data_IF_114661164425
#
_entry.id   IF_114661164425
#
_cell.length_a   1.000
_cell.length_b   1.000
_cell.length_c   1.000
_cell.angle_alpha   90.00
_cell.angle_beta   90.00
_cell.angle_gamma   90.00
#
_symmetry.space_group_name_H-M   'P 1'
#
loop_
_entity.id
_entity.type
_entity.pdbx_description
1 polymer ?
#
# COMPACT_ATOMS: atom_id res chain seq x y z
N UNK A 1 19.75 7.88 31.16
CA UNK A 1 18.60 8.87 31.00
C UNK A 1 19.61 9.39 29.81
N UNK A 2 18.80 10.65 28.87
CA UNK A 2 18.97 11.01 27.45
C UNK A 2 19.31 12.48 27.53
N UNK A 3 20.36 12.85 27.10
CA UNK A 3 20.87 14.54 27.18
C UNK A 3 19.77 15.00 26.46
N UNK A 4 19.65 16.59 26.72
CA UNK A 4 18.82 17.54 26.75
C UNK A 4 18.68 17.60 24.88
N UNK A 5 20.08 17.52 24.41
CA UNK A 5 20.12 17.68 22.41
C UNK A 5 19.63 16.09 22.21
N UNK A 6 19.67 14.89 22.62
CA UNK A 6 18.84 13.54 22.07
C UNK A 6 17.33 13.74 22.52
N UNK A 7 17.04 14.26 23.46
CA UNK A 7 15.84 14.74 23.59
C UNK A 7 14.86 16.09 22.43
N UNK A 8 15.59 16.68 22.56
CA UNK A 8 15.13 17.73 21.53
C UNK A 8 15.26 16.80 19.52
N UNK A 9 15.84 16.08 19.51
CA UNK A 9 15.54 14.90 18.03
C UNK A 9 15.14 14.23 18.66
N UNK A 10 14.34 13.67 19.86
CA UNK A 10 13.23 12.86 19.80
C UNK A 10 12.18 13.43 19.71
N UNK A 11 12.00 14.68 20.28
CA UNK A 11 10.88 15.51 20.01
C UNK A 11 10.65 16.06 18.10
N UNK A 12 11.44 16.18 17.64
CA UNK A 12 11.82 17.03 16.24
C UNK A 12 10.78 15.81 15.86
N UNK A 13 11.77 14.08 15.75
CA UNK A 13 11.77 13.00 15.08
C UNK A 13 9.71 12.70 15.49
N UNK A 14 9.23 12.98 16.97
CA UNK A 14 8.15 12.25 16.74
C UNK A 14 7.25 13.66 16.07
N UNK A 15 7.09 14.68 16.17
CA UNK A 15 5.94 15.71 15.19
C UNK A 15 6.75 15.95 13.81
N UNK A 16 7.44 15.43 13.61
CA UNK A 16 7.72 15.38 11.81
C UNK A 16 7.76 14.21 10.99
N UNK A 17 8.27 13.13 12.13
CA UNK A 17 8.46 12.37 10.91
C UNK A 17 10.18 12.27 10.55
N UNK A 18 11.04 13.74 10.68
CA UNK A 18 12.32 14.02 10.31
C UNK A 18 12.97 13.27 10.95
N UNK A 19 14.33 12.80 10.96
CA UNK A 19 15.23 12.08 11.55
C UNK A 19 16.88 12.44 11.19
N UNK A 20 17.35 12.59 11.90
CA UNK A 20 19.26 12.91 11.88
C UNK A 20 19.94 11.58 12.76
N UNK A 21 19.88 10.54 12.66
CA UNK A 21 20.80 9.75 13.08
C UNK A 21 22.12 9.85 12.68
N UNK A 22 23.02 10.95 12.04
CA UNK A 22 24.41 10.94 11.74
C UNK A 22 24.49 11.95 13.06
N UNK A 23 23.78 12.60 13.48
CA UNK A 23 23.79 13.26 14.27
C UNK A 23 25.03 13.46 15.39
N UNK A 24 25.85 14.08 15.78
CA UNK A 24 27.20 13.81 16.83
C UNK A 24 26.30 13.60 18.58
N UNK A 25 24.90 13.99 18.15
CA UNK A 25 24.11 14.00 19.87
C UNK A 25 24.23 12.30 20.16
N UNK A 26 24.36 11.38 19.37
CA UNK A 26 24.06 10.00 19.71
C UNK A 26 25.58 9.45 20.09
N UNK A 27 25.35 8.49 21.33
CA UNK A 27 26.58 7.85 22.29
C UNK A 27 27.11 7.09 21.10
N UNK A 28 28.52 7.11 21.26
CA UNK A 28 29.18 6.01 20.43
C UNK A 28 30.64 6.35 19.94
N UNK A 29 31.50 5.32 20.02
CA UNK A 29 32.56 5.57 19.50
C UNK A 29 32.98 5.68 17.96
N UNK A 30 32.38 4.78 17.60
CA UNK A 30 32.45 5.34 16.01
C UNK A 30 31.15 5.49 15.42
N UNK A 31 30.84 5.61 13.88
CA UNK A 31 29.84 6.25 13.09
C UNK A 31 28.70 5.25 13.52
N UNK A 32 29.36 4.18 12.86
CA UNK A 32 28.11 2.69 12.88
C UNK A 32 27.35 2.52 14.39
N UNK A 33 28.00 2.91 15.42
CA UNK A 33 27.43 2.59 16.44
C UNK A 33 26.65 3.73 17.11
N UNK A 34 26.89 5.22 16.73
CA UNK A 34 26.12 6.42 16.59
C UNK A 34 24.90 6.20 16.07
N UNK A 35 24.93 5.47 15.13
CA UNK A 35 23.55 5.12 14.25
C UNK A 35 23.02 4.34 14.59
N UNK A 36 23.42 3.27 15.11
CA UNK A 36 22.96 2.22 16.02
C UNK A 36 22.10 2.62 17.12
N UNK A 37 22.44 3.67 18.08
CA UNK A 37 21.61 3.82 19.07
C UNK A 37 20.69 5.24 19.17
N UNK A 38 21.31 5.81 17.91
CA UNK A 38 20.54 6.61 17.18
C UNK A 38 18.81 5.98 16.81
N UNK A 39 19.03 5.02 15.74
CA UNK A 39 18.27 4.16 15.32
C UNK A 39 17.24 3.64 16.23
N UNK A 40 17.84 3.34 17.14
CA UNK A 40 16.89 2.07 18.63
C UNK A 40 16.37 3.50 19.32
N UNK A 41 17.06 4.68 19.60
CA UNK A 41 16.37 5.71 20.49
C UNK A 41 15.39 6.44 20.17
N UNK A 42 15.24 6.91 18.59
CA UNK A 42 14.17 7.23 17.89
C UNK A 42 13.12 5.89 18.03
N UNK A 43 13.37 5.15 17.15
CA UNK A 43 12.60 3.97 17.45
C UNK A 43 11.66 3.45 18.54
N UNK A 44 12.25 3.34 19.56
CA UNK A 44 11.70 3.39 21.57
C UNK A 44 11.13 4.05 21.37
N UNK A 45 11.22 5.89 21.24
CA UNK A 45 10.66 6.60 21.87
C UNK A 45 9.19 6.62 21.04
N UNK A 46 9.44 6.18 19.33
CA UNK A 46 8.11 6.43 18.79
C UNK A 46 7.12 4.95 18.94
N UNK A 47 7.65 4.06 19.33
CA UNK A 47 6.96 2.68 19.95
C UNK A 47 6.57 3.23 21.56
N UNK A 48 6.86 3.64 22.51
CA UNK A 48 6.26 3.89 23.67
C UNK A 48 5.38 5.43 23.73
N UNK A 49 5.72 6.13 22.70
CA UNK A 49 4.30 7.33 22.37
C UNK A 49 3.24 6.74 21.76
N UNK A 50 3.28 5.89 21.27
CA UNK A 50 2.42 5.16 20.27
C UNK A 50 1.39 4.20 21.23
N UNK A 51 2.30 3.40 22.19
CA UNK A 51 1.58 2.32 23.14
C UNK A 51 1.11 3.46 24.26
N UNK A 52 1.53 4.34 24.72
CA UNK A 52 1.06 5.69 25.37
C UNK A 52 -0.29 5.95 24.71
N UNK A 53 -0.51 6.05 24.07
CA UNK A 53 -1.20 6.80 23.15
C UNK A 53 -2.67 6.06 22.90
N UNK A 54 -2.57 4.39 22.88
CA UNK A 54 -3.32 3.75 22.53
C UNK A 54 -3.46 2.79 24.46
N UNK A 55 -3.15 2.95 25.19
CA UNK A 55 -3.24 2.57 26.31
C UNK A 55 -4.51 1.93 26.74
N UNK A 56 -4.97 2.89 26.28
CA UNK A 56 -6.55 2.27 26.72
C UNK A 56 -7.81 2.13 25.83
N UNK A 57 -7.35 2.09 24.53
CA UNK A 57 -7.33 1.07 23.78
C UNK A 57 -8.06 -0.51 23.16
N UNK A 58 -9.17 -0.92 23.74
CA UNK A 58 -9.34 -2.17 23.84
C UNK A 58 -8.75 -3.01 22.40
N UNK A 59 -8.15 -4.19 23.05
CA UNK A 59 -8.13 -4.86 21.78
C UNK A 59 -9.10 -5.16 20.99
N UNK A 60 -8.64 -4.59 19.41
CA UNK A 60 -10.19 -4.41 18.35
C UNK A 60 -10.42 -5.81 18.41
N UNK A 61 -12.04 -5.74 19.05
CA UNK A 61 -12.79 -7.03 18.37
C UNK A 61 -13.10 -6.91 17.22
N UNK A 62 -12.73 -6.49 16.46
CA UNK A 62 -12.99 -6.27 14.92
C UNK A 62 -12.22 -7.43 14.31
N UNK A 63 -11.44 -7.64 14.55
CA UNK A 63 -10.88 -9.06 14.06
C UNK A 63 -10.66 -10.31 14.81
N UNK A 64 -11.41 -10.16 16.06
CA UNK A 64 -12.15 -11.36 16.30
C UNK A 64 -12.46 -12.52 14.83
N UNK A 65 -12.60 -13.43 14.88
CA UNK A 65 -12.80 -14.61 14.16
C UNK A 65 -12.33 -14.50 12.44
N UNK A 66 -11.68 -13.64 12.34
CA UNK A 66 -10.79 -12.52 10.77
C UNK A 66 -9.67 -13.81 11.12
N UNK A 67 -9.59 -14.86 9.81
CA UNK A 67 -8.67 -15.28 9.59
C UNK A 67 -8.27 -14.32 8.34
N UNK A 68 -7.48 -13.45 8.73
CA UNK A 68 -6.60 -12.54 7.87
C UNK A 68 -5.68 -13.22 6.22
N UNK A 69 -5.10 -13.96 6.42
CA UNK A 69 -4.29 -14.96 5.53
C UNK A 69 -5.60 -15.14 4.60
N UNK A 70 -6.99 -16.16 5.19
CA UNK A 70 -7.80 -16.46 3.95
C UNK A 70 -8.50 -15.28 3.79
N UNK A 71 -9.02 -14.31 4.31
CA UNK A 71 -9.11 -13.28 3.89
C UNK A 71 -9.22 -12.44 2.69
N UNK A 72 -7.50 -12.49 2.95
CA UNK A 72 -6.48 -11.47 1.86
C UNK A 72 -6.15 -12.42 1.08
N UNK A 73 -6.33 -13.67 0.94
CA UNK A 73 -6.70 -14.48 -0.25
C UNK A 73 -7.66 -14.57 -1.24
N UNK A 74 -9.10 -14.64 -0.43
CA UNK A 74 -10.37 -14.87 -0.76
C UNK A 74 -10.61 -12.98 -1.85
N UNK A 75 -9.93 -12.45 -0.97
CA UNK A 75 -9.98 -10.76 -1.41
C UNK A 75 -9.81 -10.69 -2.50
N UNK A 76 -8.07 -11.02 -2.70
CA UNK A 76 -7.43 -10.65 -4.19
C UNK A 76 -7.16 -12.24 -5.16
N UNK A 77 -8.44 -13.14 -4.70
CA UNK A 77 -8.09 -14.09 -6.11
C UNK A 77 -8.65 -13.67 -7.48
N UNK A 78 -9.50 -12.83 -7.39
CA UNK A 78 -10.45 -12.12 -8.68
C UNK A 78 -9.17 -11.61 -9.40
N UNK A 79 -8.60 -10.47 -8.96
CA UNK A 79 -7.80 -9.66 -9.68
C UNK A 79 -6.23 -10.60 -9.94
N UNK A 80 -6.09 -11.95 -8.96
CA UNK A 80 -4.94 -12.03 -10.00
C UNK A 80 -5.36 -13.52 -10.65
N UNK A 81 -6.10 -14.11 -10.35
CA UNK A 81 -6.94 -14.33 -11.79
C UNK A 81 -7.09 -14.16 -12.83
N UNK A 82 -7.50 -12.91 -12.98
CA UNK A 82 -7.58 -11.81 -13.88
C UNK A 82 -6.44 -11.63 -14.87
N UNK A 83 -5.24 -11.33 -14.09
CA UNK A 83 -4.54 -10.87 -14.59
C UNK A 83 -3.10 -12.12 -14.56
N UNK A 84 -3.27 -13.10 -14.32
CA UNK A 84 -1.93 -13.92 -14.21
C UNK A 84 -2.41 -15.09 -14.70
N UNK A 85 -1.45 -15.94 -15.43
CA UNK A 85 -2.03 -17.37 -15.99
C UNK A 85 -1.90 -18.22 -14.95
N UNK A 86 -2.78 -19.35 -15.06
CA UNK A 86 -3.17 -20.44 -14.17
C UNK A 86 -2.26 -20.75 -13.70
N UNK A 87 -0.61 -21.15 -14.69
CA UNK A 87 0.80 -21.73 -14.03
C UNK A 87 1.21 -20.65 -12.95
N UNK A 88 1.15 -19.21 -12.42
CA UNK A 88 1.65 -18.43 -11.54
C UNK A 88 0.82 -18.31 -10.68
N UNK A 89 -0.54 -18.69 -10.60
CA UNK A 89 -1.54 -17.86 -9.62
C UNK A 89 -1.41 -17.90 -8.15
N UNK A 90 -1.08 -19.26 -7.95
CA UNK A 90 -0.91 -19.94 -6.88
C UNK A 90 0.50 -19.14 -6.06
N UNK A 91 1.50 -19.19 -7.12
CA UNK A 91 2.98 -18.29 -6.15
C UNK A 91 2.50 -16.91 -6.03
N UNK A 92 1.67 -16.27 -7.04
CA UNK A 92 1.71 -14.66 -6.95
C UNK A 92 0.67 -15.02 -5.51
N UNK A 93 -0.62 -15.70 -5.67
CA UNK A 93 -1.45 -15.75 -4.05
C UNK A 93 -0.82 -15.96 -2.96
N UNK A 94 0.00 -16.47 -2.67
CA UNK A 94 1.11 -17.09 -1.31
C UNK A 94 1.96 -15.94 -1.15
N UNK A 95 2.40 -15.40 -2.03
CA UNK A 95 2.82 -13.98 -1.94
C UNK A 95 1.86 -12.96 -1.32
N UNK A 96 1.05 -12.60 -1.82
CA UNK A 96 -0.01 -11.25 -1.85
C UNK A 96 -0.58 -12.10 -0.16
N UNK A 97 -0.57 -13.17 0.05
CA UNK A 97 -1.61 -13.55 0.93
C UNK A 97 -0.75 -13.03 2.50
N UNK A 98 0.85 -13.91 2.08
CA UNK A 98 1.71 -13.10 3.35
C UNK A 98 2.24 -11.73 3.25
N UNK A 99 1.85 -11.34 2.09
CA UNK A 99 2.26 -9.31 2.12
C UNK A 99 1.59 -8.55 2.79
N UNK A 100 0.26 -8.71 3.32
CA UNK A 100 -0.75 -7.84 3.83
C UNK A 100 -0.86 -8.10 5.02
N UNK A 101 -0.57 -7.36 6.09
CA UNK A 101 -0.23 -6.56 7.44
C UNK A 101 -1.10 -5.55 7.72
N UNK A 102 -2.35 -6.00 8.87
CA UNK A 102 -3.07 -5.11 9.08
C UNK A 102 -2.52 -4.46 10.68
N UNK A 103 -2.61 -3.15 10.42
CA UNK A 103 -2.02 -2.80 11.92
C UNK A 103 -2.96 -2.67 13.10
N UNK A 104 -2.45 -3.32 14.09
CA UNK A 104 -3.46 -4.20 15.49
C UNK A 104 -2.57 -3.81 16.54
N UNK A 105 -3.57 -3.50 17.91
CA UNK A 105 -2.16 -3.62 19.23
C UNK A 105 -1.36 -4.81 19.20
N UNK A 106 -1.73 -5.74 19.04
CA UNK A 106 -0.60 -7.05 18.53
C UNK A 106 0.34 -7.14 18.06
N UNK A 107 0.37 -6.01 16.76
CA UNK A 107 0.97 -5.94 15.58
C UNK A 107 1.78 -4.90 15.11
N UNK A 108 1.79 -3.61 16.23
CA UNK A 108 2.20 -2.36 15.53
C UNK A 108 3.68 -2.44 16.42
N UNK A 109 3.69 -3.00 17.47
CA UNK A 109 5.64 -2.84 17.98
C UNK A 109 5.92 -3.59 16.78
N UNK A 110 5.73 -4.37 16.64
CA UNK A 110 6.84 -5.05 16.31
C UNK A 110 7.33 -4.99 14.45
N UNK A 111 6.09 -4.21 14.06
CA UNK A 111 6.09 -3.52 12.86
C UNK A 111 6.68 -2.66 12.61
N UNK A 112 6.91 -1.65 13.97
CA UNK A 112 7.40 -0.40 14.14
C UNK A 112 8.76 -0.90 14.26
N UNK A 113 8.99 -2.16 15.12
CA UNK A 113 10.59 -2.10 15.22
C UNK A 113 11.44 -3.06 14.11
N UNK A 114 10.78 -3.30 13.41
CA UNK A 114 11.66 -3.83 12.38
C UNK A 114 11.54 -2.86 11.14
N UNK A 115 11.04 -1.85 10.98
CA UNK A 115 11.16 -1.02 9.62
C UNK A 115 11.93 -0.32 9.65
N UNK A 116 12.52 -0.55 8.24
CA UNK A 116 14.39 0.44 8.24
C UNK A 116 14.19 1.71 8.14
N UNK A 117 13.23 2.26 7.32
CA UNK A 117 13.29 3.57 7.62
C UNK A 117 12.45 4.61 8.41
N UNK A 118 12.48 5.39 8.97
CA UNK A 118 11.95 6.17 10.09
C UNK A 118 10.97 6.89 10.13
N UNK A 119 10.99 7.31 8.37
CA UNK A 119 9.52 8.24 8.05
C UNK A 119 8.26 7.41 7.52
N UNK A 120 8.85 5.97 7.54
CA UNK A 120 7.77 5.56 6.77
C UNK A 120 7.32 4.39 8.75
N UNK A 121 7.98 4.16 9.53
CA UNK A 121 7.80 3.44 10.99
C UNK A 121 7.04 5.11 11.41
N UNK A 122 7.31 6.27 11.07
CA UNK A 122 6.19 7.64 11.71
C UNK A 122 4.73 7.60 10.80
N UNK A 123 5.26 7.37 9.59
CA UNK A 123 3.89 7.21 8.59
C UNK A 123 2.84 5.72 9.10
N UNK A 124 3.06 4.48 9.36
CA UNK A 124 2.95 3.49 9.96
C UNK A 124 2.07 3.95 11.86
N UNK A 125 2.88 4.96 12.06
CA UNK A 125 2.36 4.96 13.57
C UNK A 125 1.22 5.99 13.70
N UNK A 126 1.29 6.98 12.48
CA UNK A 126 0.14 7.57 12.54
C UNK A 126 -1.13 6.88 11.66
N UNK A 127 -0.52 5.85 10.67
CA UNK A 127 -1.93 5.29 10.44
C UNK A 127 -2.51 4.35 11.21
N UNK A 128 -1.51 3.53 12.07
CA UNK A 128 -2.66 2.85 13.41
C UNK A 128 -2.95 3.59 14.20
N UNK A 129 -2.90 4.64 14.75
CA UNK A 129 -3.43 5.21 15.68
C UNK A 129 -4.51 5.99 14.88
N UNK A 130 -4.77 6.67 14.27
CA UNK A 130 -5.75 6.97 12.86
C UNK A 130 -6.64 5.71 12.94
N UNK A 131 -6.67 3.79 12.56
CA UNK A 131 -7.40 3.41 12.43
C UNK A 131 -7.82 3.31 13.68
N UNK A 132 -7.73 3.43 15.65
CA UNK A 132 -8.00 3.50 17.01
C UNK A 132 -8.49 4.79 17.29
N UNK A 133 -8.31 5.91 16.35
CA UNK A 133 -9.51 6.84 16.69
C UNK A 133 -8.45 7.37 17.79
N UNK A 134 -7.03 7.46 17.95
CA UNK A 134 -6.58 7.55 19.17
C UNK A 134 -5.45 8.97 18.54
N UNK A 135 -5.15 9.75 19.17
CA UNK A 135 -4.49 11.08 19.01
C UNK A 135 -3.49 10.86 18.61
N UNK A 136 -2.56 11.58 17.03
CA UNK A 136 -1.90 11.47 15.70
C UNK A 136 -0.57 11.95 16.93
N UNK A 137 0.50 12.06 16.18
CA UNK A 137 1.77 12.40 16.21
C UNK A 137 2.00 13.90 16.16
N UNK A 138 1.29 13.94 15.02
CA UNK A 138 1.63 15.43 14.61
C UNK A 138 0.36 15.31 13.93
N UNK A 139 -0.39 16.99 13.77
CA UNK A 139 -1.95 17.30 12.88
C UNK A 139 -1.21 17.28 11.73
N UNK A 140 -0.31 17.20 11.26
CA UNK A 140 0.13 17.54 9.92
C UNK A 140 0.57 15.62 9.35
N UNK A 141 0.19 14.84 10.34
CA UNK A 141 0.45 13.01 9.38
C UNK A 141 -0.87 13.20 8.40
N UNK A 142 -0.27 12.35 7.80
CA UNK A 142 -0.65 11.82 6.68
C UNK A 142 -1.89 10.93 6.98
N UNK A 143 -3.34 11.26 6.08
CA UNK A 143 -4.30 10.85 6.71
C UNK A 143 -4.43 9.31 5.39
N UNK A 144 -3.85 8.82 5.78
CA UNK A 144 -3.84 7.53 4.83
C UNK A 144 -4.67 6.41 5.63
N UNK A 145 -5.01 5.44 4.55
CA UNK A 145 -5.65 4.04 5.02
C UNK A 145 -4.61 3.15 4.89
N UNK A 146 -3.71 2.96 3.84
CA UNK A 146 -2.85 1.73 3.36
C UNK A 146 -1.52 2.62 3.34
N UNK A 147 -0.76 1.78 3.17
CA UNK A 147 0.99 2.12 2.61
C UNK A 147 1.40 0.65 2.12
N UNK A 148 1.96 0.48 0.76
CA UNK A 148 2.80 -0.48 0.25
C UNK A 148 4.23 0.47 0.43
N UNK A 149 5.01 -0.64 0.77
CA UNK A 149 6.39 -0.50 1.14
C UNK A 149 7.05 -2.49 0.35
N UNK A 150 8.07 -2.08 -0.59
CA UNK A 150 8.81 -3.04 -1.15
C UNK A 150 7.63 -4.37 -1.41
N UNK A 151 7.46 -5.32 -0.95
CA UNK A 151 6.45 -6.44 -1.01
C UNK A 151 5.39 -6.79 0.49
N UNK A 152 5.46 -5.27 1.06
CA UNK A 152 4.72 -5.71 2.36
C UNK A 152 3.34 -4.34 2.23
N UNK A 153 2.61 -4.31 2.58
CA UNK A 153 0.98 -3.67 2.47
C UNK A 153 0.58 -3.31 4.12
N UNK A 154 0.97 -2.42 4.36
CA UNK A 154 0.37 -1.72 6.03
C UNK A 154 -1.03 -1.47 5.69
N UNK A 155 -2.22 -2.29 6.58
CA UNK A 155 -3.48 -1.50 6.38
C UNK A 155 -4.44 -1.36 7.95
N UNK A 156 -4.98 -0.04 7.64
CA UNK A 156 -5.24 0.44 8.69
C UNK A 156 -6.74 -0.84 9.10
N UNK A 157 -6.92 -1.38 10.10
CA UNK A 157 -7.88 -1.38 10.57
C UNK A 157 -9.61 -1.05 10.77
N UNK A 158 -9.79 -0.01 10.47
CA UNK A 158 -10.37 0.87 10.17
C UNK A 158 -11.27 0.03 8.80
N UNK A 159 -10.92 -0.94 7.77
CA UNK A 159 -10.83 -1.26 6.51
C UNK A 159 -12.37 -2.24 7.02
N UNK A 160 -12.27 -2.21 8.40
CA UNK A 160 -13.62 -3.49 8.38
C UNK A 160 -14.70 -2.99 9.39
N UNK A 161 -14.48 -1.01 9.31
CA UNK A 161 -15.89 -0.29 9.81
C UNK A 161 -16.15 0.85 8.73
N UNK A 162 -14.71 0.57 7.99
CA UNK A 162 -15.35 1.45 7.03
C UNK A 162 -16.77 1.30 6.09
N UNK A 163 -17.45 2.30 5.08
CA UNK A 163 -18.95 2.41 5.00
C UNK A 163 -19.04 3.04 3.52
N UNK A 164 -17.92 3.66 3.05
CA UNK A 164 -17.83 3.58 1.78
C UNK A 164 -17.51 2.87 0.70
N UNK A 165 -18.79 2.92 0.02
CA UNK A 165 -19.52 1.90 -0.99
C UNK A 165 -18.07 1.01 -1.71
N UNK A 166 -17.44 2.13 -2.12
CA UNK A 166 -16.66 1.80 -3.17
C UNK A 166 -14.65 1.60 -2.82
N UNK A 167 -14.53 1.91 -1.49
CA UNK A 167 -13.58 1.57 -0.85
C UNK A 167 -12.99 0.29 -1.30
N UNK A 168 -11.73 0.12 -0.93
CA UNK A 168 -11.26 -1.03 -1.63
C UNK A 168 -9.48 -1.02 -1.20
N UNK A 169 -9.35 -0.60 -0.23
CA UNK A 169 -7.65 -0.01 -0.11
C UNK A 169 -6.87 -1.56 0.05
N UNK A 170 -7.45 -2.38 0.70
CA UNK A 170 -7.06 -3.78 0.52
C UNK A 170 -6.21 -3.99 -0.82
N UNK A 171 -7.31 -4.34 -2.07
CA UNK A 171 -6.90 -4.32 -3.51
C UNK A 171 -5.94 -3.56 -3.86
N UNK A 172 -5.76 -2.07 -3.22
CA UNK A 172 -5.17 -1.00 -3.64
C UNK A 172 -3.58 -1.48 -3.79
N UNK A 173 -3.33 -1.27 -2.31
CA UNK A 173 -1.97 -2.01 -1.44
C UNK A 173 -1.76 -3.01 -2.26
N UNK A 174 -2.71 -4.01 -2.59
CA UNK A 174 -1.93 -4.93 -2.99
C UNK A 174 -1.40 -4.84 -4.53
N UNK A 175 -2.55 -4.20 -5.52
CA UNK A 175 -2.11 -3.48 -6.96
C UNK A 175 -0.23 -3.19 -6.44
N UNK A 176 -0.01 -2.41 -5.80
CA UNK A 176 1.23 -1.91 -6.10
C UNK A 176 2.59 -3.12 -5.37
N UNK A 177 2.18 -4.03 -5.37
CA UNK A 177 3.38 -5.32 -5.15
C UNK A 177 3.40 -6.26 -6.38
N UNK A 178 2.49 -5.62 -7.37
CA UNK A 178 2.73 -6.16 -8.86
C UNK A 178 3.66 -5.21 -9.61
N UNK A 179 4.02 -3.66 -8.80
CA UNK A 179 5.01 -2.78 -9.97
C UNK A 179 6.12 -3.05 -8.86
N UNK A 180 6.25 -3.70 -7.69
CA UNK A 180 7.54 -3.23 -6.64
C UNK A 180 7.88 -4.39 -6.64
N UNK A 181 7.56 -5.95 -6.67
CA UNK A 181 7.76 -7.24 -6.53
C UNK A 181 8.60 -7.68 -8.07
N UNK A 182 9.83 -8.07 -7.81
CA UNK A 182 10.33 -8.80 -9.17
C UNK A 182 9.72 -10.02 -9.18
N UNK A 183 9.74 -10.94 -10.48
CA UNK A 183 9.44 -12.14 -10.40
C UNK A 183 10.51 -13.08 -10.06
N UNK A 184 11.89 -13.12 -9.98
CA UNK A 184 12.96 -13.70 -9.16
C UNK A 184 12.32 -13.86 -7.77
N UNK A 185 12.28 -12.83 -7.23
CA UNK A 185 11.83 -12.75 -5.78
C UNK A 185 11.05 -13.65 -5.33
N UNK A 186 9.29 -13.97 -5.76
CA UNK A 186 9.17 -15.10 -5.81
C UNK A 186 9.07 -16.62 -6.60
N UNK A 187 10.22 -16.57 -6.81
CA UNK A 187 10.54 -17.97 -7.95
C UNK A 187 9.81 -18.05 -9.32
N UNK A 188 9.15 -16.59 -9.89
CA UNK A 188 9.02 -16.41 -11.68
C UNK A 188 9.84 -16.39 -12.23
N UNK A 189 10.10 -17.13 -13.42
CA UNK A 189 11.43 -16.86 -14.79
C UNK A 189 10.99 -15.22 -14.87
N UNK A 190 12.13 -14.63 -14.92
CA UNK A 190 12.32 -13.49 -15.67
C UNK A 190 12.29 -13.57 -17.32
N UNK A 191 12.02 -12.72 -17.83
CA UNK A 191 12.08 -12.65 -19.06
C UNK A 191 12.99 -11.26 -19.39
N UNK A 192 13.27 -11.00 -20.26
CA UNK A 192 14.58 -9.85 -20.51
C UNK A 192 13.54 -8.49 -20.58
N UNK A 193 12.55 -8.28 -20.72
CA UNK A 193 11.34 -7.22 -20.59
C UNK A 193 10.61 -7.41 -19.44
N UNK A 194 10.73 -7.98 -18.53
CA UNK A 194 9.77 -8.32 -17.29
C UNK A 194 9.90 -9.27 -16.21
N UNK A 195 10.70 -7.58 -15.72
CA UNK A 195 11.44 -7.96 -14.54
C UNK A 195 10.69 -7.83 -13.38
N UNK A 196 9.64 -7.21 -12.98
CA UNK A 196 8.36 -7.07 -12.31
C UNK A 196 7.24 -7.83 -12.21
N UNK A 197 6.58 -8.15 -11.60
CA UNK A 197 5.32 -9.22 -11.29
C UNK A 197 4.60 -8.58 -13.09
N UNK A 198 3.88 -7.46 -12.80
CA UNK A 198 3.58 -6.80 -13.64
C UNK A 198 4.17 -5.40 -14.57
N UNK A 199 4.43 -5.39 -15.67
CA UNK A 199 4.82 -3.92 -16.41
C UNK A 199 4.05 -2.54 -16.66
N UNK A 200 4.15 -1.65 -15.37
CA UNK A 200 2.91 -0.82 -15.47
C UNK A 200 3.94 0.53 -15.50
N UNK A 201 3.23 1.00 -16.21
CA UNK A 201 3.76 2.57 -16.75
C UNK A 201 3.66 3.27 -14.81
N UNK A 202 5.45 4.30 -15.26
CA UNK A 202 5.31 4.78 -13.43
C UNK A 202 4.81 5.74 -13.28
N UNK A 203 4.32 6.77 -14.10
CA UNK A 203 3.31 7.59 -13.75
C UNK A 203 1.75 6.78 -13.96
N UNK A 204 1.69 6.06 -14.11
CA UNK A 204 -0.09 5.08 -13.96
C UNK A 204 -0.02 4.10 -13.04
N UNK A 205 1.10 4.48 -12.23
CA UNK A 205 0.52 3.19 -11.20
C UNK A 205 -0.14 3.26 -9.79
N UNK A 206 -0.76 4.71 -9.15
CA UNK A 206 -1.85 4.69 -8.88
C UNK A 206 -2.96 4.96 -9.95
N UNK A 207 -3.09 5.36 -11.01
CA UNK A 207 -4.35 5.24 -11.81
C UNK A 207 -4.80 3.79 -11.65
N UNK A 208 -3.53 2.63 -11.72
CA UNK A 208 -3.88 1.19 -12.04
C UNK A 208 -4.27 0.34 -10.54
N UNK A 209 -3.96 0.95 -9.06
CA UNK A 209 -4.32 0.65 -8.26
C UNK A 209 -5.47 1.35 -7.39
N UNK A 210 -5.47 2.50 -8.15
CA UNK A 210 -6.95 3.09 -7.82
C UNK A 210 -8.50 2.46 -9.16
N UNK A 211 -7.51 2.20 -10.12
CA UNK A 211 -8.62 1.28 -11.22
C UNK A 211 -9.06 0.03 -10.72
N UNK A 212 -7.77 -0.65 -10.19
CA UNK A 212 -8.30 -2.25 -9.39
C UNK A 212 -9.01 -2.28 -8.11
N UNK A 213 -8.77 -0.81 -7.53
CA UNK A 213 -9.89 -1.14 -6.48
C UNK A 213 -10.92 -0.89 -6.74
N UNK A 214 -11.68 -0.19 -7.72
CA UNK A 214 -12.93 0.66 -7.55
C UNK A 214 -13.46 -0.83 -8.96
N UNK A 215 -12.76 -1.37 -9.58
CA UNK A 215 -13.30 -2.31 -10.29
C UNK A 215 -13.59 -3.96 -9.64
N UNK A 216 -12.30 -3.96 -8.28
CA UNK A 216 -13.18 -5.03 -7.60
C UNK A 216 -14.24 -4.44 -6.98
N UNK A 217 -14.64 -3.62 -6.34
CA UNK A 217 -15.75 -3.50 -5.79
C UNK A 217 -17.08 -3.37 -6.64
N UNK A 218 -17.02 -2.84 -7.47
CA UNK A 218 -17.89 -2.79 -8.41
C UNK A 218 -17.99 -4.29 -9.28
N UNK A 219 -17.20 -5.24 -9.27
CA UNK A 219 -17.44 -6.77 -9.81
C UNK A 219 -17.79 -7.37 -7.76
N UNK A 220 -18.10 -6.66 -6.75
CA UNK A 220 -18.57 -7.23 -5.75
C UNK A 220 -19.74 -7.01 -5.45
N UNK A 221 -20.54 -5.55 -6.06
CA UNK A 221 -21.90 -5.25 -6.03
C UNK A 221 -22.11 -5.49 -6.84
N UNK A 222 -21.94 -6.16 -7.93
CA UNK A 222 -22.66 -5.91 -9.47
C UNK A 222 -22.46 -7.26 -9.97
N UNK A 223 -23.69 -8.30 -10.22
CA UNK A 223 -23.70 -9.16 -10.42
C UNK A 223 -23.44 -9.25 -12.11
N UNK A 224 -24.30 -8.34 -13.07
CA UNK A 224 -24.38 -8.05 -14.58
C UNK A 224 -23.88 -6.91 -15.03
N UNK A 225 -23.32 -7.24 -16.09
CA UNK A 225 -22.40 -5.64 -16.63
C UNK A 225 -23.56 -4.43 -16.35
N UNK A 226 -24.86 -4.85 -16.97
CA UNK A 226 -25.72 -3.78 -16.36
C UNK A 226 -25.69 -2.98 -15.29
N UNK A 227 -25.77 -4.23 -13.97
CA UNK A 227 -25.54 -3.57 -12.88
C UNK A 227 -24.42 -2.95 -11.99
N UNK A 228 -23.46 -3.14 -13.19
CA UNK A 228 -21.47 -2.36 -12.84
C UNK A 228 -21.45 -1.39 -13.75
N UNK A 229 -22.43 -1.29 -14.65
CA UNK A 229 -22.35 0.03 -15.25
C UNK A 229 -23.02 1.58 -14.41
N UNK A 230 -23.95 0.86 -13.98
CA UNK A 230 -24.82 1.73 -13.31
C UNK A 230 -23.93 1.72 -11.79
N UNK A 231 -23.07 0.96 -11.39
CA UNK A 231 -21.94 1.40 -10.29
C UNK A 231 -21.37 2.29 -10.40
N UNK A 232 -20.59 2.29 -11.85
CA UNK A 232 -19.84 3.03 -12.36
C UNK A 232 -20.78 4.72 -12.72
N UNK A 233 -21.59 4.64 -12.95
CA UNK A 233 -22.16 5.73 -13.05
C UNK A 233 -22.28 6.15 -11.49
N UNK A 234 -22.60 6.03 -11.00
CA UNK A 234 -22.70 6.06 -9.15
C UNK A 234 -21.30 6.72 -8.65
N UNK A 235 -20.31 5.45 -9.05
CA UNK A 235 -18.79 6.31 -8.39
C UNK A 235 -18.64 7.54 -9.09
N UNK A 236 -18.74 7.39 -10.48
CA UNK A 236 -18.27 8.71 -11.35
C UNK A 236 -19.03 10.10 -10.45
N UNK A 237 -20.24 10.01 -10.06
CA UNK A 237 -20.98 11.35 -9.26
C UNK A 237 -20.23 11.65 -7.60
N UNK A 238 -19.62 11.01 -7.12
CA UNK A 238 -19.84 10.60 -5.50
C UNK A 238 -17.89 10.67 -5.05
N UNK A 239 -16.98 9.57 -5.96
CA UNK A 239 -16.02 9.04 -5.74
C UNK A 239 -14.90 8.73 -6.84
N UNK A 240 -14.23 10.22 -6.64
CA UNK A 240 -12.98 10.25 -7.98
C UNK A 240 -12.09 10.25 -6.28
N UNK A 241 -10.71 9.82 -6.82
CA UNK A 241 -9.72 9.41 -5.89
C UNK A 241 -9.14 10.36 -5.73
N UNK A 242 -8.78 10.80 -4.56
CA UNK A 242 -8.28 12.34 -3.76
C UNK A 242 -7.17 12.37 -4.42
N UNK A 243 -6.33 11.22 -5.04
CA UNK A 243 -4.62 11.82 -5.90
C UNK A 243 -4.97 12.33 -6.77
N UNK A 244 -3.87 13.84 -6.72
CA UNK A 244 -3.30 14.19 -7.99
C UNK A 244 -2.93 13.78 -9.29
N UNK A 245 -1.76 12.62 -8.83
CA UNK A 245 -1.46 11.66 -9.93
C UNK A 245 -2.51 10.60 -10.63
N UNK A 246 -3.50 10.87 -10.36
CA UNK A 246 -4.62 10.24 -11.09
C UNK A 246 -5.46 11.44 -12.06
N UNK A 247 -5.92 11.15 -13.42
CA UNK A 247 -6.84 12.10 -13.82
C UNK A 247 -8.16 11.16 -14.04
N UNK A 248 -8.67 12.19 -14.12
CA UNK A 248 -9.98 11.41 -13.28
C UNK A 248 -10.89 11.29 -14.87
N UNK A 249 -10.98 11.66 -15.94
CA UNK A 249 -11.34 11.21 -17.51
C UNK A 249 -10.99 9.92 -17.64
N UNK A 250 -9.38 9.67 -17.86
CA UNK A 250 -8.66 8.56 -17.73
C UNK A 250 -9.68 7.14 -17.02
N UNK A 251 -9.37 7.83 -15.91
CA UNK A 251 -9.81 6.58 -14.42
C UNK A 251 -11.11 5.96 -15.08
N UNK A 252 -12.12 6.75 -15.09
CA UNK A 252 -13.40 6.66 -15.66
C UNK A 252 -13.40 5.83 -16.79
N UNK A 253 -12.61 6.47 -17.79
CA UNK A 253 -12.50 5.87 -19.18
C UNK A 253 -11.92 4.12 -19.10
N UNK A 254 -11.05 3.70 -17.85
CA UNK A 254 -10.50 2.41 -18.10
C UNK A 254 -11.37 1.95 -17.32
N UNK A 255 -12.18 2.23 -16.41
CA UNK A 255 -13.13 1.31 -15.79
C UNK A 255 -14.30 1.12 -16.79
N UNK A 256 -15.07 1.99 -17.35
CA UNK A 256 -15.88 1.60 -18.27
C UNK A 256 -15.52 0.31 -19.74
N UNK A 257 -14.33 0.70 -19.79
CA UNK A 257 -13.93 -0.27 -20.89
C UNK A 257 -13.54 -1.64 -20.00
N UNK A 258 -13.46 -2.03 -18.95
CA UNK A 258 -12.84 -2.55 -18.00
C UNK A 258 -14.41 -3.83 -18.31
N UNK A 259 -15.06 -2.59 -17.39
CA UNK A 259 -16.63 -3.03 -17.01
C UNK A 259 -17.26 -3.98 -18.46
N UNK A 260 -16.76 -3.71 -19.51
CA UNK A 260 -17.36 -3.85 -21.12
C UNK A 260 -16.47 -5.00 -21.75
N UNK A 261 -15.12 -5.55 -21.34
CA UNK A 261 -14.51 -6.40 -21.31
C UNK A 261 -15.08 -7.79 -20.66
N UNK A 262 -14.84 -8.60 -21.24
CA UNK A 262 -14.47 -10.60 -20.79
C UNK A 262 -13.39 -10.37 -19.32
N UNK A 263 -12.86 -9.51 -19.82
CA UNK A 263 -12.00 -9.54 -19.11
C UNK A 263 -10.89 -8.66 -18.47
N UNK A 264 -11.47 -7.47 -17.63
CA UNK A 264 -11.88 -6.32 -17.07
C UNK A 264 -9.97 -5.88 -16.49
N UNK A 265 -9.74 -6.93 -15.57
CA UNK A 265 -8.27 -6.66 -15.08
C UNK A 265 -6.99 -6.88 -16.70
N UNK A 266 -7.38 -7.38 -17.28
CA UNK A 266 -6.41 -7.13 -18.63
C UNK A 266 -6.30 -5.69 -19.14
N UNK A 267 -7.65 -5.16 -19.20
CA UNK A 267 -7.83 -3.86 -20.06
C UNK A 267 -7.02 -2.80 -18.95
N UNK A 268 -7.49 -2.70 -18.00
CA UNK A 268 -6.82 -2.15 -16.83
C UNK A 268 -5.28 -2.03 -16.95
N UNK A 269 -5.06 -3.35 -16.61
CA UNK A 269 -3.33 -3.52 -17.27
C UNK A 269 -2.51 -2.94 -18.34
N UNK A 270 -3.80 -3.27 -19.48
CA UNK A 270 -3.31 -2.44 -20.72
C UNK A 270 -3.31 -1.22 -21.16
N UNK A 271 -4.12 -0.32 -20.43
CA UNK A 271 -4.09 0.63 -20.49
C UNK A 271 -2.96 1.80 -19.12
N UNK A 272 -3.18 0.79 -18.63
CA UNK A 272 -1.63 1.50 -17.64
C UNK A 272 -0.06 0.71 -17.48
N UNK A 273 0.07 0.10 -19.11
CA UNK A 273 1.00 -0.17 -19.23
C UNK A 273 1.76 0.68 -20.27
N UNK A 274 2.98 0.22 -20.62
CA UNK A 274 4.07 1.22 -20.99
C UNK A 274 3.55 1.37 -22.57
N UNK A 275 3.57 2.49 -22.64
CA UNK A 275 3.30 2.62 -24.79
C UNK A 275 4.48 1.83 -25.73
N UNK A 276 3.88 0.82 -26.34
CA UNK A 276 5.11 -0.07 -26.81
C UNK A 276 5.88 1.11 -27.95
N UNK A 277 6.80 1.67 -28.06
CA UNK A 277 7.19 2.41 -28.83
C UNK A 277 7.62 1.08 -29.72
N UNK A 278 6.75 1.27 -30.99
CA UNK A 278 7.06 0.95 -32.26
C UNK A 278 8.47 1.20 -32.73
N UNK A 279 9.30 1.13 -32.75
CA UNK A 279 10.78 1.31 -33.60
C UNK A 279 10.37 1.46 -35.25
N UNK A 280 9.92 2.55 -35.86
CA UNK A 280 9.97 3.23 -37.09
C UNK A 280 11.53 2.52 -37.30
N UNK A 281 11.34 1.24 -38.20
CA UNK A 281 12.30 1.10 -39.31
C UNK A 281 12.35 2.55 -39.95
N UNK A 282 13.07 3.43 -39.88
CA UNK A 282 13.38 4.22 -41.30
C UNK A 282 14.72 3.90 -42.11
N UNK A 283 14.05 3.34 -42.78
CA UNK A 283 14.78 2.80 -44.14
C UNK A 283 15.40 4.02 -44.75
N UNK A 284 16.13 4.10 -44.50
CA UNK A 284 17.07 4.93 -45.65
C UNK A 284 16.97 3.83 -46.82
N UNK A 285 16.50 4.41 -47.79
CA UNK A 285 17.48 4.29 -48.91
C UNK A 285 18.34 5.35 -49.56
N UNK A 286 19.58 4.36 -50.27
CA UNK A 286 20.49 5.00 -50.56
C UNK A 286 20.60 4.66 -52.00
#
# INVERSE_FOLDING_TARGET
>A
MMSPAQRNEVDRYLLSGDSDVWSAVWPGSSFVEREKQGHAALRGALIAAVLERTRHVEASTLLEGIDLPTFARTKLSPLVCGLFPSTEREVVLGVMESSIVFLTPATIAAVLESTPWHMTAWNLANLYLASVDAELLSDDAPQILGLSEETTCYLSVEYFRTGNRFDDYVVHEAAHIFHNCKRATVGLPEARHRDWLLDIDFTKRETFAYACEAYSRILELGATRQARSSLLDELEQEGMPPDERVEEGEYVDILREAIAARNGWKHIRERCSPVKRTRRHTTIQA
#
